data_IF_766765655259
#
_entry.id   IF_766765655259
#
_cell.length_a   1.000
_cell.length_b   1.000
_cell.length_c   1.000
_cell.angle_alpha   90.00
_cell.angle_beta   90.00
_cell.angle_gamma   90.00
#
_symmetry.space_group_name_H-M   'P 1'
#
loop_
_entity.id
_entity.type
_entity.pdbx_description
1 polymer ?
#
# COMPACT_ATOMS: atom_id res chain seq x y z
N UNK A 1 4.30 14.56 -23.99
CA UNK A 1 3.42 13.44 -24.19
C UNK A 1 3.55 11.97 -22.97
N UNK A 2 2.21 12.27 -22.46
CA UNK A 2 2.96 11.47 -20.94
C UNK A 2 1.77 9.95 -21.32
N UNK A 3 2.92 8.90 -20.94
CA UNK A 3 2.42 7.61 -20.74
C UNK A 3 1.42 6.90 -19.61
N UNK A 4 0.32 6.74 -19.66
CA UNK A 4 -0.65 6.44 -18.43
C UNK A 4 0.05 5.14 -18.53
N UNK A 5 1.00 4.52 -17.35
CA UNK A 5 0.63 2.82 -17.02
C UNK A 5 -0.21 2.34 -15.93
N UNK A 6 -0.42 1.16 -16.66
CA UNK A 6 -1.23 0.37 -15.32
C UNK A 6 -0.49 -0.18 -14.75
N UNK A 7 -1.46 -0.25 -13.66
CA UNK A 7 -1.13 -1.35 -12.21
C UNK A 7 -1.85 -2.37 -12.00
N UNK A 8 -1.97 -3.44 -12.88
CA UNK A 8 -2.77 -4.36 -12.92
C UNK A 8 -2.76 -5.32 -11.38
N UNK A 9 -1.83 -5.12 -10.75
CA UNK A 9 -2.04 -6.21 -9.65
C UNK A 9 -2.36 -5.06 -8.09
N UNK A 10 -2.80 -3.46 -8.34
CA UNK A 10 -3.54 -2.79 -7.53
C UNK A 10 -4.77 -2.60 -8.00
N UNK A 11 -5.91 -2.15 -6.68
CA UNK A 11 -7.41 -2.86 -6.47
C UNK A 11 -7.46 -1.72 -5.47
N UNK A 12 -8.67 -0.88 -5.96
CA UNK A 12 -9.16 -0.02 -4.10
C UNK A 12 -10.08 -1.17 -3.56
N UNK A 13 -10.41 -1.21 -2.43
CA UNK A 13 -10.87 -2.15 -1.55
C UNK A 13 -11.91 -1.21 -0.95
N UNK A 14 -12.78 -1.45 -0.91
CA UNK A 14 -14.37 -1.09 -0.12
C UNK A 14 -14.40 -1.52 1.43
N UNK A 15 -13.76 -2.71 1.76
CA UNK A 15 -13.24 -2.54 2.81
C UNK A 15 -12.41 -2.33 3.57
N UNK A 16 -11.73 -1.53 3.16
CA UNK A 16 -10.69 -0.69 3.69
C UNK A 16 -11.08 0.55 3.39
N UNK A 17 -12.33 1.35 3.17
CA UNK A 17 -12.91 2.77 2.86
C UNK A 17 -12.14 3.28 1.45
N UNK A 18 -11.98 2.08 0.80
CA UNK A 18 -11.23 2.93 -1.13
C UNK A 18 -9.49 2.64 -0.61
N UNK A 19 -9.36 2.23 0.37
CA UNK A 19 -7.54 2.21 0.23
C UNK A 19 -7.30 1.48 -0.88
N UNK A 20 -6.05 1.94 -1.76
CA UNK A 20 -5.18 1.02 -2.66
C UNK A 20 -4.48 -0.55 -1.93
N UNK A 21 -5.08 -1.56 -2.32
CA UNK A 21 -4.41 -3.10 -1.56
C UNK A 21 -4.01 -3.51 -3.29
N UNK A 22 -2.67 -4.82 -2.62
CA UNK A 22 -2.81 -5.87 -3.79
C UNK A 22 -4.09 -6.28 -3.93
N UNK A 23 -4.31 -6.98 -5.18
CA UNK A 23 -5.07 -7.61 -5.79
C UNK A 23 -5.42 -9.01 -5.59
N UNK A 24 -6.17 -9.20 -4.78
CA UNK A 24 -6.48 -10.93 -4.16
C UNK A 24 -6.43 -11.01 -2.71
N UNK A 25 -5.71 -9.75 -2.04
CA UNK A 25 -4.95 -9.60 -0.72
C UNK A 25 -5.85 -8.76 0.17
N UNK A 26 -5.55 -8.69 1.31
CA UNK A 26 -6.19 -7.56 1.96
C UNK A 26 -4.59 -6.70 2.33
N UNK A 27 -3.23 -6.84 1.45
CA UNK A 27 -2.36 -5.85 1.81
C UNK A 27 -2.35 -5.10 1.23
N UNK A 28 -2.55 -3.55 2.03
CA UNK A 28 -2.51 -2.41 1.71
C UNK A 28 -1.14 -1.91 1.58
N UNK A 29 -1.26 -0.91 0.29
CA UNK A 29 -0.01 -0.55 -0.37
C UNK A 29 0.34 0.72 0.04
N UNK A 30 0.00 1.21 0.86
CA UNK A 30 0.40 2.42 1.73
C UNK A 30 1.26 1.50 3.43
N UNK A 31 1.07 0.32 3.57
CA UNK A 31 1.66 -0.77 4.51
C UNK A 31 3.31 -1.14 3.51
N UNK A 32 3.07 -1.40 2.46
CA UNK A 32 4.57 -1.73 1.90
C UNK A 32 5.49 -0.42 1.68
N UNK A 33 4.74 0.66 0.95
CA UNK A 33 5.80 1.83 0.97
C UNK A 33 6.06 2.47 2.10
N UNK A 34 5.36 2.36 3.26
CA UNK A 34 5.38 2.68 4.61
C UNK A 34 7.42 2.31 4.78
N UNK A 35 7.25 0.84 5.06
CA UNK A 35 8.21 0.26 4.94
C UNK A 35 9.26 0.00 3.72
N UNK A 36 9.04 0.08 2.56
CA UNK A 36 10.02 0.91 1.86
C UNK A 36 11.18 1.96 2.11
N UNK A 37 10.10 2.55 2.23
CA UNK A 37 10.43 4.67 2.62
C UNK A 37 11.44 4.54 3.85
N UNK A 38 11.43 3.42 4.71
CA UNK A 38 12.16 3.16 6.07
C UNK A 38 13.22 3.11 5.50
N UNK A 39 13.45 2.44 4.22
CA UNK A 39 14.64 2.24 4.10
C UNK A 39 14.76 0.84 4.10
N UNK A 40 13.68 -0.20 4.33
CA UNK A 40 13.86 -1.67 4.19
C UNK A 40 14.09 -2.03 3.13
N UNK A 41 15.15 -3.02 2.82
CA UNK A 41 15.50 -4.05 1.56
C UNK A 41 14.25 -4.21 1.08
N UNK A 42 14.25 -4.47 -0.33
CA UNK A 42 12.71 -5.73 -0.57
C UNK A 42 13.08 -6.77 -0.69
N UNK A 43 14.06 -7.53 -0.29
CA UNK A 43 14.34 -9.24 -0.04
C UNK A 43 13.22 -9.10 1.19
N UNK A 44 13.67 -8.24 2.18
CA UNK A 44 13.13 -8.34 3.61
C UNK A 44 11.75 -8.40 3.26
N UNK A 45 11.27 -7.42 2.12
CA UNK A 45 9.82 -7.36 2.04
C UNK A 45 9.33 -8.53 1.35
N UNK A 46 9.92 -9.38 0.54
CA UNK A 46 9.59 -10.33 0.13
C UNK A 46 9.34 -11.69 0.88
N UNK A 47 10.31 -11.66 1.82
CA UNK A 47 10.28 -12.99 2.58
C UNK A 47 9.33 -12.96 3.71
N UNK A 48 8.83 -10.86 4.32
CA UNK A 48 7.78 -11.03 5.05
C UNK A 48 6.20 -10.93 4.16
N UNK A 49 6.08 -11.07 2.79
CA UNK A 49 4.71 -11.22 2.31
C UNK A 49 5.31 -12.26 1.63
N UNK A 50 4.76 -13.80 1.94
CA UNK A 50 5.75 -14.55 0.96
C UNK A 50 4.21 -14.66 0.08
N UNK A 51 3.37 -14.23 0.35
CA UNK A 51 1.93 -15.00 -0.47
C UNK A 51 1.95 -13.83 -1.67
N UNK A 52 3.03 -12.48 -1.61
CA UNK A 52 3.21 -11.99 -2.76
C UNK A 52 3.54 -12.48 -3.46
N UNK A 53 3.61 -12.54 -5.15
CA UNK A 53 4.71 -12.42 -5.94
C UNK A 53 5.77 -11.21 -6.06
N UNK A 54 6.77 -11.37 -6.71
CA UNK A 54 7.74 -10.19 -6.99
C UNK A 54 6.67 -9.01 -7.84
N UNK A 55 6.73 -9.76 -8.70
CA UNK A 55 5.65 -8.41 -9.72
C UNK A 55 4.61 -7.91 -8.95
N UNK A 56 3.70 -8.38 -7.92
CA UNK A 56 2.54 -7.26 -7.37
C UNK A 56 3.55 -6.79 -6.06
N UNK A 57 4.58 -6.93 -5.65
CA UNK A 57 4.66 -6.19 -4.88
C UNK A 57 5.47 -5.38 -5.32
N UNK A 58 6.65 -5.64 -6.12
CA UNK A 58 7.17 -4.52 -7.37
C UNK A 58 6.26 -2.74 -7.88
N UNK A 59 4.60 -3.89 -8.42
CA UNK A 59 3.88 -3.16 -9.09
C UNK A 59 2.99 -2.21 -7.67
N UNK A 60 2.83 -2.70 -6.60
CA UNK A 60 2.59 -1.87 -5.39
C UNK A 60 3.11 -0.83 -5.36
N UNK A 61 4.62 -1.03 -5.20
CA UNK A 61 5.15 0.41 -5.05
C UNK A 61 5.44 1.17 -6.05
N UNK A 62 5.51 1.07 -7.56
CA UNK A 62 5.43 1.08 -8.40
C UNK A 62 4.13 2.37 -8.53
N UNK A 63 3.05 1.84 -8.10
CA UNK A 63 1.67 2.40 -7.80
C UNK A 63 1.53 3.64 -6.89
N UNK A 64 2.60 3.51 -5.65
CA UNK A 64 2.30 4.12 -4.80
C UNK A 64 3.20 4.98 -5.32
N UNK A 65 4.34 5.43 -5.69
CA UNK A 65 5.37 6.31 -6.15
C UNK A 65 4.81 7.40 -7.54
N UNK A 66 3.65 6.36 -7.89
CA UNK A 66 3.47 7.04 -8.97
C UNK A 66 2.34 8.14 -8.62
N UNK A 67 1.40 7.72 -7.19
CA UNK A 67 0.24 8.32 -6.89
C UNK A 67 0.36 8.43 -4.97
N UNK A 68 1.93 9.10 -5.33
CA UNK A 68 1.96 9.87 -3.53
C UNK A 68 1.26 10.49 -2.79
N UNK A 69 0.41 11.54 -3.03
CA UNK A 69 -0.79 12.15 -2.50
C UNK A 69 -1.84 11.40 -1.96
N UNK A 70 -2.56 10.29 -2.74
CA UNK A 70 -3.33 9.22 -2.75
C UNK A 70 -2.68 8.45 -1.60
N UNK A 71 -1.69 7.74 -1.49
CA UNK A 71 -0.91 7.08 -0.49
C UNK A 71 -0.70 7.72 0.83
N UNK A 72 -0.25 9.02 1.02
CA UNK A 72 -0.27 9.94 1.87
C UNK A 72 -1.69 10.19 2.80
N UNK A 73 -2.68 10.19 2.08
CA UNK A 73 -4.00 10.26 2.47
C UNK A 73 -4.24 9.54 3.09
N UNK A 74 -4.06 8.26 2.58
CA UNK A 74 -4.36 6.81 3.14
C UNK A 74 -3.76 6.60 4.57
N UNK A 75 -2.43 6.96 4.34
CA UNK A 75 -1.42 6.80 5.87
C UNK A 75 -2.09 7.58 6.64
N UNK A 76 -2.90 8.90 6.27
CA UNK A 76 -3.35 9.71 7.55
C UNK A 76 -4.83 9.40 8.17
N UNK A 77 -5.46 8.73 6.96
CA UNK A 77 -6.30 8.41 7.03
C UNK A 77 -6.28 6.62 8.28
N UNK A 78 -5.37 5.67 8.27
CA UNK A 78 -5.20 4.77 8.99
C UNK A 78 -4.57 5.80 10.38
N UNK A 79 -3.66 6.54 10.44
CA UNK A 79 -3.18 6.87 11.65
C UNK A 79 -4.15 7.62 12.40
N UNK A 80 -5.48 8.37 11.77
CA UNK A 80 -6.69 8.61 12.69
C UNK A 80 -7.59 8.01 13.28
N UNK A 81 -8.12 7.08 12.15
CA UNK A 81 -8.01 5.69 12.58
C UNK A 81 -8.28 5.05 13.78
N UNK A 82 -6.66 5.06 14.32
CA UNK A 82 -5.77 4.13 15.32
C UNK A 82 -6.03 5.00 16.33
N UNK A 83 -5.68 6.22 16.26
CA UNK A 83 -5.61 7.19 17.35
C UNK A 83 -7.26 7.59 17.92
N UNK A 84 -8.21 7.23 16.94
CA UNK A 84 -9.35 7.05 17.68
C UNK A 84 -9.67 5.89 18.38
N UNK A 85 -9.47 4.58 18.35
CA UNK A 85 -9.41 3.45 19.08
C UNK A 85 -8.91 3.62 20.18
N UNK A 86 -7.72 4.35 20.47
CA UNK A 86 -7.17 4.60 21.42
C UNK A 86 -7.46 5.31 22.48
N UNK A 87 -8.82 6.25 22.67
CA UNK A 87 -9.36 7.78 22.49
C UNK A 87 -10.91 6.42 23.19
N UNK A 88 -11.30 5.21 23.44
CA UNK A 88 -12.94 4.64 23.61
C UNK A 88 -12.72 3.78 24.60
N UNK A 89 -12.43 4.17 26.02
CA UNK A 89 -12.36 2.89 27.08
C UNK A 89 -13.87 2.11 27.22
#
# INVERSE_FOLDING_TARGET
MSLRVSHPHVELSAQLEGSPVVRGTRIAVRRLFAWHRQGVPLETLFKRYPQLSPGQLLDALSFAYDNPELIEADLARERAALGQDVRNP
#
